data_IF_506463283815
#
_entry.id   IF_506463283815
#
_cell.length_a   1.000
_cell.length_b   1.000
_cell.length_c   1.000
_cell.angle_alpha   90.00
_cell.angle_beta   90.00
_cell.angle_gamma   90.00
#
_symmetry.space_group_name_H-M   'P 1'
#
loop_
_entity.id
_entity.type
_entity.pdbx_description
1 polymer ?
#
# COMPACT_ATOMS: atom_id res chain seq x y z
N UNK A 1 9.85 18.60 15.01
CA UNK A 1 8.61 19.40 14.52
C UNK A 1 7.87 18.59 13.49
N UNK A 2 6.65 18.53 14.49
CA UNK A 2 5.59 17.32 13.29
C UNK A 2 5.45 17.93 12.70
N UNK A 3 5.44 18.04 10.95
CA UNK A 3 5.26 17.90 9.81
C UNK A 3 3.53 18.60 9.69
N UNK A 4 2.87 19.53 9.50
CA UNK A 4 1.74 19.99 9.56
C UNK A 4 1.31 19.40 8.19
N UNK A 5 0.03 18.10 8.62
CA UNK A 5 -0.64 17.23 7.18
C UNK A 5 -1.06 18.38 6.96
N UNK A 6 -1.03 18.57 5.10
CA UNK A 6 -1.52 19.27 4.18
C UNK A 6 -2.81 18.36 3.66
N UNK A 7 -3.51 18.76 4.01
CA UNK A 7 -5.60 18.15 3.81
C UNK A 7 -5.69 17.87 2.45
N UNK A 8 -5.27 18.91 1.44
CA UNK A 8 -5.54 19.56 0.39
C UNK A 8 -4.49 18.94 -0.40
N UNK A 9 -2.97 18.39 -0.29
CA UNK A 9 -2.10 17.69 -1.27
C UNK A 9 -2.64 15.69 -0.63
N UNK A 10 -2.61 15.83 0.50
CA UNK A 10 -3.41 14.04 1.05
C UNK A 10 -4.68 13.98 0.02
N UNK A 11 -5.32 14.79 0.22
CA UNK A 11 -6.68 14.92 -1.24
C UNK A 11 -6.35 14.37 -2.70
N UNK A 12 -5.28 15.52 -3.25
CA UNK A 12 -4.63 15.36 -4.79
C UNK A 12 -4.20 13.92 -4.82
N UNK A 13 -3.47 13.62 -3.83
CA UNK A 13 -2.87 12.43 -4.21
C UNK A 13 -3.69 11.08 -3.96
N UNK A 14 -4.38 11.12 -3.41
CA UNK A 14 -5.66 9.80 -3.33
C UNK A 14 -6.60 9.58 -4.36
N UNK A 15 -7.15 11.13 -4.86
CA UNK A 15 -7.87 10.94 -6.07
C UNK A 15 -6.85 10.36 -7.31
N UNK A 16 -5.57 11.21 -7.22
CA UNK A 16 -4.46 10.94 -8.41
C UNK A 16 -4.00 9.66 -8.25
N UNK A 17 -4.32 8.79 -7.05
CA UNK A 17 -3.97 7.20 -7.12
C UNK A 17 -5.36 6.63 -7.97
N UNK A 18 -6.59 7.09 -7.51
CA UNK A 18 -7.88 6.50 -8.19
C UNK A 18 -8.03 6.52 -9.48
N UNK A 19 -7.71 7.77 -10.17
CA UNK A 19 -7.04 8.46 -11.44
C UNK A 19 -6.45 7.14 -12.19
N UNK A 20 -4.66 7.24 -11.51
CA UNK A 20 -3.90 6.03 -12.21
C UNK A 20 -4.33 4.66 -12.27
N UNK A 21 -5.23 4.31 -11.22
CA UNK A 21 -5.52 3.27 -11.36
C UNK A 21 -6.12 2.63 -12.53
N UNK A 22 -7.25 3.46 -12.61
CA UNK A 22 -7.93 3.49 -13.87
C UNK A 22 -7.61 3.68 -15.39
N UNK A 23 -6.79 4.38 -14.69
CA UNK A 23 -5.96 4.47 -15.89
C UNK A 23 -4.82 3.81 -16.80
N UNK A 24 -4.89 2.82 -15.59
CA UNK A 24 -3.52 1.76 -15.98
C UNK A 24 -2.29 2.16 -15.33
N UNK A 25 -1.66 3.98 -15.38
CA UNK A 25 -0.57 4.43 -14.86
C UNK A 25 -0.19 3.63 -13.96
N UNK A 26 0.76 3.01 -14.09
CA UNK A 26 1.90 2.10 -13.13
C UNK A 26 2.71 3.22 -12.11
N UNK A 27 2.98 4.29 -13.17
CA UNK A 27 3.96 4.68 -12.51
C UNK A 27 3.42 5.89 -12.08
N UNK A 28 2.65 6.34 -12.20
CA UNK A 28 1.59 7.47 -11.19
C UNK A 28 0.57 6.71 -9.99
N UNK A 29 -0.08 5.19 -10.27
CA UNK A 29 -0.11 4.69 -9.03
C UNK A 29 0.42 4.71 -8.37
N UNK A 30 1.78 4.46 -8.19
CA UNK A 30 3.62 4.38 -7.38
C UNK A 30 3.54 5.74 -6.69
N UNK A 31 3.81 6.49 -7.74
CA UNK A 31 4.13 7.86 -6.79
C UNK A 31 2.84 8.72 -5.91
N UNK A 32 1.83 8.36 -6.22
CA UNK A 32 0.86 9.07 -5.67
C UNK A 32 1.04 8.26 -4.22
N UNK A 33 0.91 7.22 -3.94
CA UNK A 33 0.73 6.19 -2.90
C UNK A 33 2.02 6.51 -2.02
N UNK A 34 3.37 6.77 -2.85
CA UNK A 34 4.31 6.85 -2.32
C UNK A 34 4.54 8.18 -1.40
N UNK A 35 4.32 9.74 -2.12
CA UNK A 35 3.90 11.10 -2.10
C UNK A 35 2.80 10.98 -0.21
N UNK A 36 1.77 10.18 -0.80
CA UNK A 36 0.55 10.05 0.39
C UNK A 36 1.60 9.60 1.77
N UNK A 37 1.91 8.53 1.85
CA UNK A 37 2.68 7.46 2.90
C UNK A 37 3.76 8.76 3.81
N UNK A 38 4.49 9.05 2.74
CA UNK A 38 5.83 10.17 2.99
C UNK A 38 5.44 11.20 3.98
N UNK A 39 3.66 11.67 3.30
CA UNK A 39 3.26 12.84 4.62
C UNK A 39 2.75 12.27 5.60
N UNK A 40 1.51 11.29 5.49
CA UNK A 40 1.22 10.51 6.56
C UNK A 40 2.04 10.35 7.66
N UNK A 41 3.11 9.89 7.45
CA UNK A 41 4.16 9.09 8.42
C UNK A 41 5.16 10.06 8.30
N UNK A 42 5.38 11.18 7.85
CA UNK A 42 6.21 12.17 8.17
C UNK A 42 7.57 11.27 7.96
N UNK A 43 7.61 10.49 6.90
CA UNK A 43 9.11 9.73 6.77
C UNK A 43 9.46 10.16 5.29
N UNK A 44 10.97 9.55 4.36
CA UNK A 44 11.11 10.26 3.38
C UNK A 44 10.68 9.26 2.33
N UNK A 45 10.68 10.05 1.44
CA UNK A 45 10.41 9.28 0.01
C UNK A 45 10.62 7.96 -0.24
N UNK A 46 11.92 7.64 -0.14
CA UNK A 46 12.75 6.49 -0.09
C UNK A 46 11.97 5.25 0.83
N UNK A 47 11.72 5.51 2.38
CA UNK A 47 11.39 4.62 2.99
C UNK A 47 9.76 4.35 2.50
N UNK A 48 8.93 5.53 2.37
CA UNK A 48 7.92 5.00 2.08
C UNK A 48 7.44 4.62 0.74
N UNK A 49 8.13 4.50 -0.36
CA UNK A 49 8.86 3.67 -1.22
C UNK A 49 8.88 2.20 -1.24
N UNK A 50 9.91 1.98 -0.37
CA UNK A 50 10.10 1.02 0.14
C UNK A 50 8.66 -0.07 0.62
N UNK A 51 8.02 0.63 1.50
CA UNK A 51 7.06 -0.03 2.21
C UNK A 51 5.89 0.14 1.50
N UNK A 52 5.32 0.80 0.21
CA UNK A 52 4.67 0.53 -0.96
C UNK A 52 4.92 -0.60 -1.37
N UNK A 53 5.87 -0.85 -1.97
CA UNK A 53 6.78 -2.06 -2.20
C UNK A 53 5.96 -3.65 -1.78
N UNK A 54 6.41 -3.17 -0.46
CA UNK A 54 4.89 -4.51 0.80
C UNK A 54 4.05 -4.40 0.19
N UNK A 55 3.87 -3.50 0.41
CA UNK A 55 2.03 -2.92 0.76
C UNK A 55 1.38 -3.58 -0.74
N UNK A 56 1.96 -3.46 -2.09
CA UNK A 56 1.15 -3.48 -3.41
C UNK A 56 1.89 -5.11 -3.56
N UNK A 57 2.91 -6.04 -2.85
CA UNK A 57 3.04 -7.07 -2.61
C UNK A 57 1.69 -8.12 -2.00
N UNK A 58 1.51 -6.99 -1.14
CA UNK A 58 0.19 -7.61 0.23
C UNK A 58 -1.22 -7.61 -0.69
N UNK A 59 -1.38 -6.37 -1.47
CA UNK A 59 -2.71 -6.87 -2.48
C UNK A 59 -2.45 -7.63 -3.42
N UNK A 60 -1.34 -8.20 -4.03
CA UNK A 60 -1.47 -9.19 -4.91
C UNK A 60 -1.75 -10.09 -3.55
N UNK A 61 -1.59 -10.61 -2.75
CA UNK A 61 -1.75 -11.48 -1.72
C UNK A 61 -3.10 -11.62 -1.31
N UNK A 62 -3.56 -10.96 -1.15
CA UNK A 62 -4.87 -10.19 -0.73
C UNK A 62 -5.86 -10.50 -2.23
N UNK A 63 -5.56 -10.44 -3.28
CA UNK A 63 -6.68 -10.66 -4.57
C UNK A 63 -6.54 -12.27 -4.72
N UNK A 64 -5.45 -12.90 -4.72
CA UNK A 64 -5.26 -14.40 -4.69
C UNK A 64 -6.17 -15.15 -3.41
N UNK A 65 -5.80 -14.90 -2.20
CA UNK A 65 -6.36 -15.02 -1.03
C UNK A 65 -8.19 -15.54 -1.77
N UNK A 66 -8.93 -14.43 -1.88
CA UNK A 66 -9.92 -14.21 -2.54
C UNK A 66 -10.26 -14.98 -3.51
N UNK A 67 -9.78 -15.15 -4.81
CA UNK A 67 -9.87 -15.80 -5.54
C UNK A 67 -9.61 -17.24 -4.94
N UNK A 68 -9.17 -17.67 -3.88
CA UNK A 68 -9.42 -19.13 -3.45
C UNK A 68 -10.94 -18.93 -2.64
N UNK A 69 -11.35 -18.21 -1.75
CA UNK A 69 -12.32 -17.97 -0.81
C UNK A 69 -13.59 -18.05 -1.67
N UNK A 70 -13.85 -17.46 -2.61
CA UNK A 70 -14.72 -17.67 -3.74
C UNK A 70 -14.76 -18.93 -3.98
N UNK A 71 -14.13 -19.63 -3.87
CA UNK A 71 -13.96 -21.68 -4.73
C UNK A 71 -13.92 -22.36 -3.44
N UNK A 72 -13.93 -21.44 -2.43
CA UNK A 72 -14.65 -22.26 -1.35
C UNK A 72 -13.18 -23.32 -0.99
N UNK A 73 -11.77 -23.01 -1.09
CA UNK A 73 -10.56 -23.80 -1.01
C UNK A 73 -9.81 -22.48 0.39
N UNK A 74 -10.19 -22.67 1.46
CA UNK A 74 -10.35 -22.16 2.37
C UNK A 74 -8.82 -22.10 2.75
N UNK A 75 -8.72 -24.02 2.79
CA UNK A 75 -6.48 -23.72 3.41
C UNK A 75 -5.73 -22.86 2.51
N UNK A 76 -5.85 -22.87 0.84
CA UNK A 76 -5.01 -21.86 0.48
C UNK A 76 -5.23 -20.49 0.53
N UNK A 77 -6.50 -20.66 0.68
CA UNK A 77 -6.66 -18.74 0.83
C UNK A 77 -5.87 -18.44 2.29
N UNK A 78 -6.22 -19.08 3.46
CA UNK A 78 -5.38 -18.81 4.50
C UNK A 78 -3.73 -18.54 4.41
N UNK A 79 -3.51 -19.52 3.37
CA UNK A 79 -2.00 -19.53 3.10
C UNK A 79 -1.19 -17.83 2.66
N UNK A 80 -2.10 -17.68 1.68
CA UNK A 80 -2.16 -15.78 1.13
C UNK A 80 -2.68 -14.89 2.30
N UNK A 81 -3.64 -15.11 2.86
CA UNK A 81 -3.64 -14.20 4.17
C UNK A 81 -2.66 -14.11 4.72
N UNK A 82 -2.05 -14.97 5.30
CA UNK A 82 -0.62 -15.25 6.33
C UNK A 82 0.32 -14.40 5.20
N UNK A 83 0.52 -14.35 4.16
CA UNK A 83 1.63 -13.47 3.28
C UNK A 83 1.17 -12.33 3.27
N UNK A 84 0.09 -11.96 2.92
CA UNK A 84 -0.60 -10.58 2.97
C UNK A 84 0.21 -9.92 4.66
N UNK A 85 -0.32 -10.89 5.67
CA UNK A 85 -0.06 -10.46 7.14
C UNK A 85 1.11 -10.44 7.08
N UNK A 86 2.05 -10.47 6.79
CA UNK A 86 3.91 -10.85 6.93
C UNK A 86 4.42 -9.54 6.10
N UNK A 87 3.53 -9.55 4.75
CA UNK A 87 4.16 -7.86 3.63
C UNK A 87 3.64 -7.04 4.73
N UNK A 88 2.53 -6.47 5.62
CA UNK A 88 1.76 -5.90 5.89
C UNK A 88 2.50 -5.52 6.71
N UNK A 89 3.28 -6.55 7.80
CA UNK A 89 3.92 -5.96 8.76
C UNK A 89 5.56 -5.48 8.28
N UNK A 90 5.95 -5.60 7.44
CA UNK A 90 6.88 -5.48 7.07
C UNK A 90 7.17 -3.55 6.37
N UNK A 91 5.47 -3.74 5.55
CA UNK A 91 4.95 -2.57 5.59
C UNK A 91 5.37 -1.09 6.60
N UNK A 92 4.90 -2.05 7.73
CA UNK A 92 4.50 -0.94 8.98
C UNK A 92 5.79 -0.61 9.25
N UNK A 93 6.50 -1.64 9.44
CA UNK A 93 8.06 -1.69 9.85
C UNK A 93 8.79 -0.48 9.41
N UNK A 94 8.73 -0.51 7.89
CA UNK A 94 9.80 0.58 7.08
C UNK A 94 8.88 2.24 7.80
N UNK A 95 7.62 2.14 8.00
CA UNK A 95 7.45 3.13 8.29
C UNK A 95 7.21 3.63 10.17
N UNK A 96 7.04 2.78 10.40
CA UNK A 96 6.95 3.22 12.13
C UNK A 96 8.49 3.54 12.90
N UNK A 97 9.52 2.50 11.89
CA UNK A 97 10.67 2.81 12.55
C UNK A 97 11.33 4.67 12.36
N UNK A 98 11.35 4.39 14.06
CA UNK A 98 11.87 6.02 14.18
C UNK A 98 13.63 5.49 14.33
#
# INVERSE_FOLDING_TARGET
MKAKLDFKRLAKYEIGWWQAHHRRDKAKFVSNQVKKHAMLFGVSEKKARKAMEYFFRATKEHDIAEEFEDRKVTKKANIHWKRAETLLKKHFRELLKR
#
